data_IF_393263050652
#
_entry.id   IF_393263050652
#
_cell.length_a   1.000
_cell.length_b   1.000
_cell.length_c   1.000
_cell.angle_alpha   90.00
_cell.angle_beta   90.00
_cell.angle_gamma   90.00
#
_symmetry.space_group_name_H-M   'P 1'
#
loop_
_entity.id
_entity.type
_entity.pdbx_description
1 polymer ?
#
# COMPACT_ATOMS: atom_id res chain seq x y z
N UNK A 1 12.12 15.27 -25.12
CA UNK A 1 11.40 14.33 -23.99
C UNK A 1 11.03 12.84 -24.23
N UNK A 2 11.50 11.93 -23.71
CA UNK A 2 11.38 10.78 -23.96
C UNK A 2 9.89 10.05 -24.56
N UNK A 3 9.78 9.74 -25.62
CA UNK A 3 8.62 8.78 -25.75
C UNK A 3 7.89 7.93 -24.70
N UNK A 4 7.13 8.18 -23.73
CA UNK A 4 6.22 7.74 -23.27
C UNK A 4 6.04 5.95 -23.93
N UNK A 5 6.52 5.11 -23.83
CA UNK A 5 6.25 3.56 -24.52
C UNK A 5 4.83 2.64 -23.89
N UNK A 6 4.90 3.27 -22.26
CA UNK A 6 3.80 2.46 -21.66
C UNK A 6 3.25 2.91 -20.20
N UNK A 7 2.97 2.22 -19.40
CA UNK A 7 2.39 2.74 -18.15
C UNK A 7 2.13 1.25 -17.09
N UNK A 8 3.15 1.34 -16.31
CA UNK A 8 2.86 -0.30 -15.45
C UNK A 8 1.95 0.41 -13.74
N UNK A 9 0.61 -0.29 -13.81
CA UNK A 9 0.24 0.20 -12.20
C UNK A 9 0.66 -1.22 -11.68
N UNK A 10 1.12 -0.29 -10.25
CA UNK A 10 1.46 -1.48 -9.14
C UNK A 10 0.49 -1.45 -8.65
N UNK A 11 0.10 -1.94 -7.51
CA UNK A 11 -0.71 -2.23 -6.40
C UNK A 11 0.51 -1.75 -5.47
N UNK A 12 0.09 -1.75 -4.25
CA UNK A 12 1.19 -1.46 -2.65
C UNK A 12 0.83 -2.75 -1.56
N UNK A 13 0.22 -2.71 -1.19
CA UNK A 13 0.59 -3.35 0.30
C UNK A 13 0.24 -5.22 -0.19
N UNK A 14 1.24 -6.24 0.43
CA UNK A 14 1.50 -6.88 -0.48
C UNK A 14 1.87 -7.20 -1.91
N UNK A 15 2.34 -6.30 -2.72
CA UNK A 15 2.79 -6.38 -4.09
C UNK A 15 4.16 -5.57 -3.97
N UNK A 16 3.84 -3.91 -3.96
CA UNK A 16 5.48 -3.36 -3.82
C UNK A 16 6.13 -3.11 -2.41
N UNK A 17 5.17 -3.15 -1.21
CA UNK A 17 5.65 -3.73 0.07
C UNK A 17 5.49 -5.29 0.70
N UNK A 18 6.16 -5.96 1.81
CA UNK A 18 5.98 -6.88 1.74
C UNK A 18 4.34 -7.46 2.52
N UNK A 19 4.36 -5.84 3.51
CA UNK A 19 3.36 -6.09 4.45
C UNK A 19 2.17 -5.61 4.16
N UNK A 20 0.92 -6.02 4.83
CA UNK A 20 -0.14 -5.27 4.60
C UNK A 20 -0.53 -4.18 5.97
N UNK A 21 -0.58 -2.94 5.38
CA UNK A 21 -0.23 -1.98 6.39
C UNK A 21 -1.68 -1.93 7.22
N UNK A 22 -2.46 -2.11 6.66
CA UNK A 22 -3.63 -2.13 8.14
C UNK A 22 -3.68 -3.22 9.05
N UNK A 23 -2.91 -4.38 8.71
CA UNK A 23 -2.68 -5.84 9.53
C UNK A 23 -1.37 -5.03 10.92
N UNK A 24 -0.64 -4.05 10.65
CA UNK A 24 0.17 -3.76 11.17
C UNK A 24 -0.13 -2.75 11.85
N UNK A 25 -1.20 -1.69 11.46
CA UNK A 25 -2.05 -0.66 12.07
C UNK A 25 -2.50 -1.42 13.45
N UNK A 26 -3.52 -2.33 12.94
CA UNK A 26 -4.32 -2.99 13.72
C UNK A 26 -3.35 -4.33 15.32
N UNK A 27 -2.23 -4.32 14.53
CA UNK A 27 -1.00 -5.13 15.89
C UNK A 27 -1.23 -3.90 17.36
N UNK A 28 -0.39 -2.38 16.49
CA UNK A 28 -0.77 -1.16 17.49
C UNK A 28 -2.32 -1.05 18.00
N UNK A 29 -3.14 -1.49 17.85
CA UNK A 29 -4.45 -1.05 17.61
C UNK A 29 -4.94 -2.32 19.20
N UNK A 30 -4.09 -3.62 18.80
CA UNK A 30 -4.63 -4.87 19.94
C UNK A 30 -5.54 -5.54 18.91
N UNK A 31 -5.99 -4.96 17.23
CA UNK A 31 -7.21 -5.84 17.04
C UNK A 31 -6.49 -6.75 15.58
N UNK A 32 -4.80 -6.93 15.23
CA UNK A 32 -4.27 -7.70 14.29
C UNK A 32 -4.70 -9.20 13.58
N UNK A 33 -5.23 -9.94 14.63
CA UNK A 33 -5.90 -11.21 14.65
C UNK A 33 -7.08 -10.58 13.47
N UNK A 34 -8.16 -9.97 14.20
CA UNK A 34 -9.39 -9.63 13.39
C UNK A 34 -9.03 -9.18 12.13
N UNK A 35 -8.15 -8.24 12.12
CA UNK A 35 -8.31 -7.24 11.01
C UNK A 35 -7.70 -8.15 10.38
N UNK A 36 -6.92 -9.11 10.31
CA UNK A 36 -5.97 -9.89 9.34
C UNK A 36 -7.27 -11.27 8.52
N UNK A 37 -8.32 -10.91 9.44
CA UNK A 37 -8.70 -12.50 9.29
C UNK A 37 -9.93 -11.98 8.13
N UNK A 38 -10.61 -10.12 8.40
CA UNK A 38 -11.15 -9.68 7.38
C UNK A 38 -10.28 -9.44 5.94
N UNK A 39 -8.83 -9.10 6.48
CA UNK A 39 -8.30 -8.81 4.66
C UNK A 39 -8.26 -10.00 4.43
N UNK A 40 -7.86 -11.16 4.96
CA UNK A 40 -7.46 -12.33 3.72
C UNK A 40 -8.95 -12.65 3.36
N UNK A 41 -10.06 -12.81 4.17
CA UNK A 41 -11.14 -13.11 3.48
C UNK A 41 -11.87 -12.15 2.31
N UNK A 42 -11.73 -10.62 2.30
CA UNK A 42 -11.62 -9.91 1.26
C UNK A 42 -10.54 -10.10 0.25
N UNK A 43 -9.31 -10.46 0.18
CA UNK A 43 -8.78 -10.80 -0.48
C UNK A 43 -9.04 -11.92 -1.59
N UNK A 44 -9.69 -12.67 -0.83
CA UNK A 44 -10.19 -14.11 -1.74
C UNK A 44 -11.56 -13.57 -2.31
N UNK A 45 -12.01 -12.61 -2.14
CA UNK A 45 -13.25 -12.19 -2.53
C UNK A 45 -14.56 -12.55 -1.87
N UNK A 46 -14.53 -12.87 -1.06
CA UNK A 46 -15.51 -13.83 0.52
C UNK A 46 -16.45 -12.25 0.20
N UNK A 47 -15.67 -11.13 1.32
CA UNK A 47 -16.32 -9.99 1.48
C UNK A 47 -16.43 -8.97 0.33
N UNK A 48 -17.14 -7.64 -0.19
CA UNK A 48 -16.94 -6.86 -0.74
C UNK A 48 -16.35 -5.90 0.39
N UNK A 49 -15.62 -5.31 -0.89
CA UNK A 49 -13.78 -4.67 -0.73
C UNK A 49 -14.66 -3.89 0.00
N UNK A 50 -14.96 -2.40 -0.07
CA UNK A 50 -15.62 -1.40 0.24
C UNK A 50 -16.10 -1.40 2.17
N UNK A 51 -17.08 -2.56 1.86
CA UNK A 51 -17.48 -2.58 3.30
C UNK A 51 -16.63 -3.54 4.73
N UNK A 52 -15.46 -4.16 3.55
CA UNK A 52 -14.49 -4.95 4.69
C UNK A 52 -13.52 -4.10 4.95
N UNK A 53 -13.08 -2.70 4.28
CA UNK A 53 -12.59 -1.58 4.51
C UNK A 53 -13.16 -0.76 5.35
N UNK A 54 -13.97 -0.76 5.54
CA UNK A 54 -15.04 0.21 6.74
C UNK A 54 -14.71 -0.36 8.07
N UNK A 55 -14.82 -1.89 8.29
CA UNK A 55 -14.80 -2.58 9.24
C UNK A 55 -13.66 -2.48 9.74
N UNK A 56 -12.63 -2.85 8.82
CA UNK A 56 -11.19 -3.07 9.89
C UNK A 56 -11.02 -1.49 10.00
N UNK A 57 -10.88 -0.34 9.56
CA UNK A 57 -10.81 1.21 9.46
C UNK A 57 -11.30 1.33 11.17
N UNK A 58 -12.65 1.11 11.39
CA UNK A 58 -13.56 1.06 12.57
C UNK A 58 -12.32 0.17 13.69
N UNK A 59 -12.13 -0.83 13.51
CA UNK A 59 -11.59 -1.47 14.51
C UNK A 59 -10.18 -0.42 14.77
N UNK A 60 -9.55 0.67 14.13
CA UNK A 60 -8.36 1.41 14.29
C UNK A 60 -8.74 2.44 15.51
N UNK A 61 -10.09 2.71 15.92
CA UNK A 61 -10.52 4.18 16.79
C UNK A 61 -9.31 4.54 17.49
N UNK A 62 -9.15 5.21 18.13
CA UNK A 62 -8.45 5.97 19.23
C UNK A 62 -6.93 6.09 18.80
N UNK A 63 -6.66 5.13 17.31
CA UNK A 63 -5.06 5.75 17.37
C UNK A 63 -4.10 6.49 17.35
N UNK A 64 -3.34 7.55 17.32
CA UNK A 64 -1.99 8.09 17.30
C UNK A 64 -2.16 8.36 16.10
N UNK A 65 -1.80 9.75 15.29
CA UNK A 65 -1.60 9.60 13.92
C UNK A 65 0.05 9.58 13.85
N UNK A 66 0.60 9.39 14.87
CA UNK A 66 1.91 9.50 15.09
C UNK A 66 2.41 7.75 14.53
N UNK A 67 1.13 7.03 14.62
CA UNK A 67 1.83 5.70 14.47
C UNK A 67 1.86 5.51 12.95
N UNK A 68 1.73 6.19 12.26
CA UNK A 68 1.97 6.24 10.74
C UNK A 68 3.72 6.48 10.46
N UNK A 69 4.21 7.24 10.92
CA UNK A 69 6.07 7.09 11.32
C UNK A 69 6.26 5.40 11.65
N UNK A 70 5.91 5.09 12.97
CA UNK A 70 6.32 3.82 13.12
C UNK A 70 6.01 2.87 11.94
N UNK A 71 4.78 2.52 11.22
CA UNK A 71 4.52 1.67 11.04
C UNK A 71 4.89 1.67 9.36
N UNK A 72 5.53 3.26 8.81
CA UNK A 72 6.20 3.24 7.40
C UNK A 72 7.39 2.78 7.89
N UNK A 73 8.38 2.63 8.90
CA UNK A 73 9.57 2.08 9.21
C UNK A 73 9.80 0.97 9.63
N UNK A 74 8.52 -0.09 9.42
CA UNK A 74 8.28 -1.15 9.73
C UNK A 74 8.40 -2.04 8.25
N UNK A 75 7.92 -1.20 6.90
CA UNK A 75 7.77 -1.50 6.04
C UNK A 75 8.71 -2.39 5.02
N UNK A 76 8.75 -3.19 4.42
CA UNK A 76 9.63 -3.82 3.52
C UNK A 76 9.47 -3.91 2.15
N UNK A 77 10.35 -3.27 1.17
CA UNK A 77 10.23 -3.37 -0.31
C UNK A 77 9.85 -5.10 -0.73
N UNK A 78 9.39 -5.12 -1.86
CA UNK A 78 9.70 -6.56 -1.98
C UNK A 78 10.47 -6.57 -3.18
N UNK A 79 11.00 -7.81 -3.10
CA UNK A 79 12.35 -8.32 -4.02
C UNK A 79 12.39 -7.81 -5.19
N UNK A 80 13.64 -7.10 -5.24
CA UNK A 80 14.05 -6.50 -6.44
C UNK A 80 13.24 -5.15 -7.13
N UNK A 81 12.20 -4.87 -6.24
CA UNK A 81 11.34 -3.73 -6.39
C UNK A 81 12.09 -2.52 -7.40
N UNK A 82 13.50 -2.26 -6.59
CA UNK A 82 14.32 -0.69 -7.40
C UNK A 82 14.58 -1.16 -9.01
N UNK A 83 15.64 -2.68 -9.23
CA UNK A 83 16.14 -2.82 -9.56
C UNK A 83 14.77 -3.14 -11.36
N UNK A 84 13.57 -3.48 -10.88
CA UNK A 84 12.49 -3.51 -11.57
C UNK A 84 11.77 -2.46 -11.95
N UNK A 85 11.42 -1.47 -11.34
CA UNK A 85 11.32 0.32 -11.73
C UNK A 85 12.43 0.70 -12.43
N UNK A 86 13.41 0.65 -12.25
CA UNK A 86 15.02 1.25 -13.28
C UNK A 86 14.99 0.37 -14.26
N UNK A 87 14.20 -0.93 -14.42
CA UNK A 87 14.26 -1.28 -16.17
C UNK A 87 13.00 -0.48 -17.04
N UNK A 88 12.22 -0.88 -15.95
CA UNK A 88 10.31 0.10 -16.92
C UNK A 88 11.13 1.03 -17.18
N UNK A 89 11.67 2.09 -16.20
CA UNK A 89 11.72 3.81 -16.76
C UNK A 89 12.86 3.86 -17.70
N UNK A 90 13.81 3.05 -17.34
CA UNK A 90 15.10 2.88 -19.01
C UNK A 90 13.97 2.40 -20.47
N UNK A 91 13.06 1.85 -20.38
CA UNK A 91 12.61 1.64 -21.33
C UNK A 91 11.12 1.86 -21.72
N UNK A 92 11.45 3.68 -21.11
CA UNK A 92 10.39 4.61 -21.17
C UNK A 92 9.24 4.55 -20.72
N UNK A 93 8.74 3.23 -19.81
CA UNK A 93 7.50 3.18 -19.07
C UNK A 93 7.16 3.34 -18.06
N UNK A 94 5.97 4.43 -17.80
CA UNK A 94 5.60 5.13 -16.52
C UNK A 94 5.38 3.81 -15.26
N UNK A 95 5.78 4.24 -14.15
CA UNK A 95 5.38 3.45 -12.91
C UNK A 95 4.25 4.13 -12.14
N UNK A 96 2.98 4.14 -12.10
CA UNK A 96 2.15 4.34 -11.25
C UNK A 96 1.87 3.49 -10.18
N UNK A 97 1.31 4.16 -9.01
CA UNK A 97 1.19 3.51 -7.36
C UNK A 97 -0.33 3.46 -7.89
N UNK A 98 -1.30 2.57 -7.93
CA UNK A 98 -2.76 2.58 -6.95
C UNK A 98 -3.01 1.36 -5.98
N UNK A 99 -3.45 2.27 -4.66
CA UNK A 99 -3.90 1.30 -3.39
C UNK A 99 -4.72 2.26 -2.64
N UNK A 100 -5.28 0.88 -2.36
CA UNK A 100 -6.67 1.08 -1.19
C UNK A 100 -6.24 1.27 -0.22
N UNK A 101 -4.86 1.68 -0.13
CA UNK A 101 -4.54 1.87 1.59
C UNK A 101 -4.19 2.72 2.46
N UNK A 102 -3.33 3.54 3.13
CA UNK A 102 -3.30 4.74 3.83
C UNK A 102 -2.79 5.57 2.78
N UNK A 103 -2.69 6.62 3.06
CA UNK A 103 -2.27 7.97 2.18
C UNK A 103 -0.73 8.45 2.63
N UNK A 104 -1.27 8.96 3.80
CA UNK A 104 0.35 8.27 4.96
C UNK A 104 1.57 7.97 4.28
N UNK A 105 1.20 6.45 4.53
CA UNK A 105 2.05 5.85 4.03
C UNK A 105 2.26 5.88 2.59
N UNK A 106 1.58 5.41 1.79
CA UNK A 106 1.64 5.22 0.26
C UNK A 106 2.01 6.83 -0.16
N UNK A 107 1.80 8.06 0.01
CA UNK A 107 2.82 9.03 -0.10
C UNK A 107 4.08 9.08 0.10
N UNK A 108 4.62 8.49 1.31
CA UNK A 108 6.02 8.66 1.61
C UNK A 108 6.84 7.40 0.40
N UNK A 109 6.04 6.32 0.62
CA UNK A 109 6.83 5.17 -0.62
C UNK A 109 6.79 6.11 -2.05
N UNK A 110 6.04 6.90 -2.42
CA UNK A 110 6.05 7.28 -3.68
C UNK A 110 7.42 9.01 -3.91
N UNK A 111 7.87 9.18 -2.51
CA UNK A 111 8.83 10.13 -2.68
C UNK A 111 10.28 9.13 -2.59
N UNK A 112 10.24 7.78 -2.43
CA UNK A 112 11.49 7.13 -2.99
C UNK A 112 11.82 7.56 -4.17
N UNK A 113 13.01 7.90 -4.96
CA UNK A 113 13.33 8.15 -5.59
C UNK A 113 13.05 7.51 -7.27
N UNK A 114 11.91 7.67 -7.31
CA UNK A 114 11.78 6.53 -8.28
C UNK A 114 10.43 7.12 -9.28
N UNK A 115 10.32 7.99 -10.20
CA UNK A 115 9.20 9.08 -10.81
C UNK A 115 8.11 7.76 -10.58
N UNK A 116 7.08 7.44 -10.02
CA UNK A 116 6.21 7.02 -9.54
C UNK A 116 5.05 8.32 -9.45
N UNK A 117 3.58 8.14 -10.42
CA UNK A 117 2.64 8.47 -10.16
C UNK A 117 1.63 7.80 -8.79
N UNK A 118 0.49 8.45 -8.04
CA UNK A 118 0.31 7.82 -7.17
C UNK A 118 -1.22 8.29 -6.95
N UNK A 119 -2.09 7.10 -7.15
CA UNK A 119 -3.57 7.57 -6.52
C UNK A 119 -3.83 6.58 -4.98
N UNK A 120 -4.47 6.57 -3.96
CA UNK A 120 -4.79 6.15 -3.06
C UNK A 120 -6.15 6.59 -2.57
N UNK A 121 -7.24 5.77 -2.62
CA UNK A 121 -8.72 5.62 -2.91
C UNK A 121 -8.58 6.18 -1.19
N UNK A 122 -9.81 6.84 -1.48
CA UNK A 122 -10.65 7.13 0.57
C UNK A 122 -10.93 6.10 1.18
N UNK A 123 -10.64 6.27 2.00
CA UNK A 123 -11.24 4.91 3.11
C UNK A 123 -12.40 5.86 3.89
#
# INVERSE_FOLDING_TARGET
MSQVKGLCILDVDGTLILEEVINILGREAGHEAEISQITSRAMRGELVFESSLRKRVSLLEGLPILVFDNVFNSNHLSLNVPEFISILQKNGILVALVSGGFTPIVGEISKIPWYCLFHCQPA
#
